data_IF_962657294255
#
_entry.id   IF_962657294255
#
_cell.length_a   1.000
_cell.length_b   1.000
_cell.length_c   1.000
_cell.angle_alpha   90.00
_cell.angle_beta   90.00
_cell.angle_gamma   90.00
#
_symmetry.space_group_name_H-M   'P 1'
#
loop_
_entity.id
_entity.type
_entity.pdbx_description
1 polymer ?
#
# COMPACT_ATOMS: atom_id res chain seq x y z
N UNK A 1 1.91 -14.69 6.32
CA UNK A 1 2.75 -14.57 5.42
C UNK A 1 3.74 -15.31 6.44
N UNK A 2 4.90 -16.23 6.17
CA UNK A 2 5.82 -17.23 6.72
C UNK A 2 7.02 -16.35 7.28
N UNK A 3 7.11 -15.12 6.58
CA UNK A 3 8.02 -14.53 6.91
C UNK A 3 7.70 -13.83 8.53
N UNK A 4 6.78 -13.23 8.40
CA UNK A 4 5.62 -12.84 9.83
C UNK A 4 5.71 -13.44 10.76
N UNK A 5 5.68 -14.49 11.23
CA UNK A 5 5.76 -15.88 11.58
C UNK A 5 6.95 -16.03 12.43
N UNK A 6 8.31 -16.05 11.34
CA UNK A 6 9.39 -16.42 11.32
C UNK A 6 10.55 -15.06 12.29
N UNK A 7 9.58 -13.64 12.13
CA UNK A 7 9.51 -12.49 12.90
C UNK A 7 8.91 -12.43 14.13
N UNK A 8 8.19 -13.23 14.19
CA UNK A 8 7.40 -13.36 15.70
C UNK A 8 5.95 -12.12 15.62
N UNK A 9 5.83 -11.79 14.56
CA UNK A 9 4.78 -10.63 13.99
C UNK A 9 3.65 -11.44 14.63
N UNK A 10 3.13 -11.44 15.76
CA UNK A 10 1.42 -11.82 15.64
C UNK A 10 0.20 -11.23 14.86
N UNK A 11 0.39 -10.25 13.79
CA UNK A 11 -0.33 -9.32 13.56
C UNK A 11 -0.60 -9.89 12.21
N UNK A 12 -2.09 -10.13 11.75
CA UNK A 12 -2.21 -10.62 10.69
C UNK A 12 -1.22 -10.09 9.25
N UNK A 13 -0.27 -10.37 8.57
CA UNK A 13 0.58 -9.82 7.47
C UNK A 13 -0.04 -10.93 6.30
N UNK A 14 -0.69 -9.65 5.51
CA UNK A 14 -0.92 -10.46 4.03
C UNK A 14 -0.05 -9.45 2.89
N UNK A 15 -0.77 -10.31 1.38
CA UNK A 15 -0.19 -9.54 0.09
C UNK A 15 -0.74 -7.86 0.30
N UNK A 16 -2.13 -7.86 0.73
CA UNK A 16 -2.63 -6.96 0.47
C UNK A 16 -2.45 -5.81 1.72
N UNK A 17 -1.79 -6.41 2.70
CA UNK A 17 -1.03 -5.51 3.59
C UNK A 17 0.48 -4.86 3.48
N UNK A 18 1.14 -5.49 2.55
CA UNK A 18 2.43 -5.57 2.07
C UNK A 18 2.12 -4.24 0.99
N UNK A 19 1.00 -4.77 0.30
CA UNK A 19 0.82 -3.87 -0.41
C UNK A 19 0.13 -2.02 -0.43
N UNK A 20 -0.67 -2.11 0.76
CA UNK A 20 -0.82 -1.30 1.62
C UNK A 20 -0.07 -0.14 2.22
N UNK A 21 0.81 -1.46 2.68
CA UNK A 21 2.12 -0.20 3.29
C UNK A 21 3.18 0.15 2.01
N UNK A 22 3.58 -0.30 1.18
CA UNK A 22 3.89 0.13 0.00
C UNK A 22 3.23 1.68 -0.96
N UNK A 23 1.79 1.67 -0.52
CA UNK A 23 0.99 2.74 -1.33
C UNK A 23 1.32 3.64 -0.57
N UNK A 24 1.42 3.75 0.88
CA UNK A 24 0.82 4.38 1.95
C UNK A 24 2.31 4.99 1.93
N UNK A 25 4.10 4.42 1.93
CA UNK A 25 4.66 4.73 1.89
C UNK A 25 5.21 6.04 0.47
N UNK A 26 4.67 5.60 -0.35
CA UNK A 26 4.82 6.26 -1.45
C UNK A 26 4.08 7.55 -1.35
N UNK A 27 2.58 7.87 -1.04
CA UNK A 27 1.60 8.65 -0.75
C UNK A 27 2.63 9.78 0.14
N UNK A 28 2.76 9.15 1.33
CA UNK A 28 3.45 10.27 2.32
C UNK A 28 4.66 10.81 2.20
N UNK A 29 5.89 9.81 1.02
CA UNK A 29 6.37 11.13 0.47
C UNK A 29 6.77 11.30 -0.63
N UNK A 30 5.30 11.84 -1.15
CA UNK A 30 4.64 12.74 -1.97
C UNK A 30 5.01 12.25 -3.59
N UNK A 31 4.91 11.04 -3.76
CA UNK A 31 5.12 10.65 -5.09
C UNK A 31 3.72 11.16 -6.03
N UNK A 32 3.54 11.19 -7.17
CA UNK A 32 2.45 11.83 -7.95
C UNK A 32 1.78 10.37 -8.44
N UNK A 33 0.87 10.53 -8.28
CA UNK A 33 -0.94 9.28 -7.95
C UNK A 33 -0.44 8.72 -9.30
N UNK A 34 -0.09 9.39 -10.51
CA UNK A 34 0.14 8.30 -11.78
C UNK A 34 1.94 7.52 -11.59
N UNK A 35 2.45 7.61 -10.82
CA UNK A 35 3.69 6.92 -10.54
C UNK A 35 3.06 5.73 -9.62
N UNK A 36 2.28 6.27 -8.69
CA UNK A 36 1.82 5.25 -7.52
C UNK A 36 1.01 4.50 -7.86
N UNK A 37 0.16 4.45 -9.17
CA UNK A 37 -0.51 3.95 -10.41
C UNK A 37 -0.11 3.11 -11.10
N UNK A 38 1.12 3.10 -11.61
CA UNK A 38 2.31 2.49 -12.63
C UNK A 38 2.71 1.60 -11.44
N UNK A 39 3.42 2.01 -10.63
CA UNK A 39 3.80 0.86 -9.83
C UNK A 39 2.99 0.15 -8.74
N UNK A 40 1.79 0.08 -8.65
CA UNK A 40 0.59 -0.44 -8.29
C UNK A 40 0.22 -1.55 -9.22
N UNK A 41 0.26 -1.42 -10.68
CA UNK A 41 -0.24 -1.81 -11.88
C UNK A 41 -1.91 -1.58 -11.94
N UNK A 42 -2.26 -0.65 -11.49
CA UNK A 42 -3.43 0.01 -11.93
C UNK A 42 -4.07 0.59 -13.09
N UNK A 43 -5.08 -0.35 -13.55
CA UNK A 43 -5.24 0.36 -14.81
C UNK A 43 -5.64 2.02 -15.15
N UNK A 44 -6.01 2.76 -14.20
CA UNK A 44 -6.04 3.71 -14.11
C UNK A 44 -5.79 4.59 -12.89
N UNK A 45 -5.62 6.06 -12.88
CA UNK A 45 -4.96 6.49 -11.68
C UNK A 45 -6.84 6.92 -10.72
N UNK A 46 -7.68 6.86 -11.51
CA UNK A 46 -9.04 6.64 -11.23
C UNK A 46 -8.96 5.53 -9.72
N UNK A 47 -9.05 4.82 -9.92
CA UNK A 47 -8.47 3.29 -9.30
C UNK A 47 -7.47 3.56 -8.14
N UNK A 48 -6.39 3.94 -8.34
CA UNK A 48 -5.16 4.37 -7.42
C UNK A 48 -5.63 5.49 -6.49
N UNK A 49 -6.54 6.18 -6.73
CA UNK A 49 -6.97 7.77 -6.21
C UNK A 49 -8.17 7.42 -5.06
N UNK A 50 -9.11 6.36 -5.35
CA UNK A 50 -9.83 5.55 -4.63
C UNK A 50 -9.45 4.56 -3.40
N UNK A 51 -8.63 3.81 -4.25
CA UNK A 51 -7.55 3.12 -3.59
C UNK A 51 -6.60 3.84 -2.23
N UNK A 52 -5.98 5.07 -2.41
CA UNK A 52 -5.23 5.60 -1.85
C UNK A 52 -6.07 6.67 -0.68
N UNK A 53 -7.50 7.26 -1.01
CA UNK A 53 -8.19 7.64 -0.32
C UNK A 53 -8.79 6.61 0.61
N UNK A 54 -9.31 5.25 0.72
CA UNK A 54 -9.62 4.01 1.44
C UNK A 54 -8.43 3.76 2.31
N UNK A 55 -7.49 4.00 1.98
CA UNK A 55 -5.82 4.04 3.33
C UNK A 55 -6.05 5.17 4.55
N UNK A 56 -6.56 4.49 5.29
CA UNK A 56 -6.51 5.52 6.79
C UNK A 56 -5.39 5.87 7.09
N UNK A 57 -5.03 7.30 7.25
CA UNK A 57 -4.22 7.73 7.70
C UNK A 57 -3.98 7.20 8.97
N UNK A 58 -2.29 6.88 9.13
CA UNK A 58 -2.14 6.73 10.35
C UNK A 58 -0.98 8.04 10.90
N UNK A 59 -1.87 8.46 11.84
CA UNK A 59 -1.25 9.63 12.26
C UNK A 59 -0.50 9.21 13.89
#
# INVERSE_FOLDING_TARGET
>A
MVLAKALGIDKPVTTHSARHSFATILKNSGAPVAIISQALGHSSEATTQNYLASLKQTN
#
